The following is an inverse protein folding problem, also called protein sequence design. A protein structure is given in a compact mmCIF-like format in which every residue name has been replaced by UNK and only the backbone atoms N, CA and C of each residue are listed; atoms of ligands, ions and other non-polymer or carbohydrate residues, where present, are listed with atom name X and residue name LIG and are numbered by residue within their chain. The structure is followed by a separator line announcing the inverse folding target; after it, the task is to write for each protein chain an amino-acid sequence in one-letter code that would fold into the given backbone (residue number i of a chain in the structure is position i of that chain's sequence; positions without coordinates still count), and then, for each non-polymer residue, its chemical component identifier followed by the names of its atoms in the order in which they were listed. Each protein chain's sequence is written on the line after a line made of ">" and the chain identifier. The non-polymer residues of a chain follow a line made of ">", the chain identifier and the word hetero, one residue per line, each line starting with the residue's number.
data_IF_457078501202
#
_entry.id   IF_457078501202
#
_cell.length_a   1.000
_cell.length_b   1.000
_cell.length_c   1.000
_cell.angle_alpha   90.00
_cell.angle_beta   90.00
_cell.angle_gamma   90.00
#
_symmetry.space_group_name_H-M   'P 1'
#
loop_
_entity.id
_entity.type
_entity.pdbx_description
1 polymer ?
#
# COMPACT_ATOMS: atom_id res chain seq x y z
N UNK A 1 11.83 -52.42 21.63
CA UNK A 1 12.81 -51.60 21.49
C UNK A 1 12.69 -50.89 20.20
N UNK A 2 12.44 -52.26 19.12
CA UNK A 2 12.74 -51.56 17.71
C UNK A 2 11.90 -50.62 17.25
N UNK A 3 10.45 -50.83 17.59
CA UNK A 3 9.06 -50.48 17.34
C UNK A 3 8.96 -48.85 18.26
N UNK A 4 9.07 -48.74 19.36
CA UNK A 4 9.35 -47.89 19.97
C UNK A 4 10.35 -46.90 19.48
N UNK A 5 11.31 -47.12 18.77
CA UNK A 5 12.32 -46.21 18.15
C UNK A 5 11.85 -45.57 17.11
N UNK A 6 10.91 -46.41 15.86
CA UNK A 6 10.02 -46.43 14.72
C UNK A 6 9.30 -45.17 14.88
N UNK A 7 8.37 -45.16 16.08
CA UNK A 7 7.17 -44.67 16.76
C UNK A 7 7.85 -43.02 17.08
N UNK A 8 8.97 -43.31 18.00
CA UNK A 8 9.46 -41.84 18.16
C UNK A 8 10.42 -41.28 17.15
N UNK A 9 10.74 -41.60 15.85
CA UNK A 9 11.13 -41.47 15.00
C UNK A 9 10.08 -40.35 13.75
N UNK A 10 9.22 -41.62 13.56
CA UNK A 10 7.37 -41.13 12.53
C UNK A 10 7.27 -39.53 13.56
N UNK A 11 7.27 -39.68 14.83
CA UNK A 11 6.06 -38.55 15.60
C UNK A 11 7.52 -37.36 15.39
N UNK A 12 8.24 -37.65 15.29
CA UNK A 12 9.84 -36.40 14.92
C UNK A 12 9.65 -35.43 13.66
N UNK A 13 9.62 -36.14 12.88
CA UNK A 13 9.33 -36.35 11.38
C UNK A 13 8.23 -35.44 10.90
N UNK A 14 6.89 -36.01 12.15
CA UNK A 14 5.41 -35.38 11.51
C UNK A 14 5.72 -33.97 12.64
N UNK A 15 6.42 -33.67 13.57
CA UNK A 15 6.42 -32.31 14.19
C UNK A 15 7.38 -31.34 13.34
N UNK A 16 8.36 -32.04 12.46
CA UNK A 16 9.07 -30.74 11.40
C UNK A 16 8.43 -30.52 10.68
N UNK A 17 7.26 -30.88 10.09
CA UNK A 17 6.25 -30.61 8.86
C UNK A 17 5.40 -29.38 9.40
N UNK A 18 5.29 -29.16 10.94
CA UNK A 18 4.33 -28.11 11.40
C UNK A 18 5.09 -26.86 11.80
N UNK A 19 6.33 -26.73 10.93
CA UNK A 19 7.26 -25.51 11.81
C UNK A 19 7.18 -24.72 10.41
N UNK A 20 7.04 -25.53 9.14
CA UNK A 20 6.99 -23.87 8.11
C UNK A 20 6.10 -22.98 8.07
N UNK A 21 6.52 -22.27 9.31
CA UNK A 21 6.16 -20.73 8.89
C UNK A 21 6.84 -20.07 7.65
N UNK A 22 6.20 -20.01 6.86
CA UNK A 22 6.87 -19.17 5.91
C UNK A 22 6.70 -17.59 6.25
N UNK A 23 7.79 -17.24 7.23
CA UNK A 23 7.87 -15.73 7.37
C UNK A 23 8.29 -15.64 5.53
N UNK A 24 7.12 -14.72 5.15
CA UNK A 24 6.55 -14.01 3.94
C UNK A 24 7.38 -13.06 4.40
N UNK A 25 8.56 -12.49 3.35
CA UNK A 25 9.05 -10.78 2.76
C UNK A 25 8.28 -10.26 2.87
N UNK A 26 8.13 -9.45 4.10
CA UNK A 26 7.41 -7.93 4.54
C UNK A 26 7.46 -7.04 3.23
N UNK A 27 6.18 -6.52 2.67
CA UNK A 27 6.30 -5.87 1.47
C UNK A 27 6.25 -4.45 1.91
N UNK A 28 6.98 -3.51 0.77
CA UNK A 28 7.02 -1.62 1.57
C UNK A 28 6.04 -1.41 0.67
N UNK A 29 5.44 -0.46 0.79
CA UNK A 29 4.22 0.53 0.76
C UNK A 29 4.98 1.91 0.81
N UNK A 30 5.44 2.36 0.11
CA UNK A 30 5.77 4.30 0.15
C UNK A 30 4.78 5.15 -0.38
N UNK A 31 3.82 5.63 0.67
CA UNK A 31 3.50 6.29 0.60
C UNK A 31 3.63 8.05 0.82
N UNK A 32 3.40 9.13 0.22
CA UNK A 32 3.99 10.42 0.04
C UNK A 32 2.27 11.42 -0.10
N UNK A 33 2.12 11.97 1.36
CA UNK A 33 1.01 12.61 0.97
C UNK A 33 0.97 14.29 2.28
N UNK A 34 -0.27 14.98 1.98
CA UNK A 34 -0.34 15.93 2.72
C UNK A 34 0.45 15.48 4.17
N UNK A 35 0.41 16.19 5.05
CA UNK A 35 0.36 16.67 6.60
C UNK A 35 -1.22 16.71 7.01
N UNK A 36 -1.05 15.98 7.89
CA UNK A 36 -2.66 15.79 8.75
C UNK A 36 -4.07 15.44 7.64
N UNK A 37 -3.69 14.69 6.83
CA UNK A 37 -4.57 14.61 5.77
C UNK A 37 -5.20 12.89 5.64
N UNK A 38 -4.54 12.15 7.19
CA UNK A 38 -5.26 11.33 7.29
C UNK A 38 -5.13 10.73 8.88
N UNK A 39 -6.25 10.19 9.47
CA UNK A 39 -5.77 9.91 11.04
C UNK A 39 -4.67 9.03 11.57
N UNK A 40 -4.00 9.75 12.45
CA UNK A 40 -2.41 8.64 12.95
C UNK A 40 -3.15 7.84 13.82
N UNK A 41 -3.71 8.33 14.61
CA UNK A 41 -4.02 7.34 16.13
C UNK A 41 -3.84 8.83 17.33
N UNK A 42 -3.69 9.86 16.97
CA UNK A 42 -3.41 10.88 18.08
C UNK A 42 -4.88 11.22 18.56
N UNK A 43 -4.90 11.88 19.85
CA UNK A 43 -6.18 12.35 20.62
C UNK A 43 -7.21 11.08 20.37
N UNK A 44 -7.24 10.03 20.81
CA UNK A 44 -8.15 8.50 20.53
C UNK A 44 -8.45 8.55 18.72
N UNK A 45 -8.15 9.23 17.84
CA UNK A 45 -8.55 8.80 16.72
C UNK A 45 -8.07 7.74 15.96
N UNK A 46 -8.56 7.27 14.56
CA UNK A 46 -7.92 6.26 14.00
C UNK A 46 -6.83 5.83 13.65
N UNK A 47 -5.72 5.25 13.58
CA UNK A 47 -4.98 5.09 13.32
C UNK A 47 -4.82 4.45 11.66
N UNK A 48 -4.88 5.02 10.78
CA UNK A 48 -5.23 4.65 9.36
C UNK A 48 -4.69 3.74 8.83
N UNK A 49 -2.61 3.93 9.00
CA UNK A 49 -1.65 3.17 8.98
C UNK A 49 -1.66 2.20 9.14
N UNK A 50 -1.56 1.65 10.17
CA UNK A 50 -1.37 0.62 11.75
C UNK A 50 -3.15 -0.20 10.74
N UNK A 51 -4.13 0.43 10.97
CA UNK A 51 -5.41 -0.44 10.63
C UNK A 51 -5.32 -1.19 9.26
N UNK A 52 -4.55 0.04 8.08
CA UNK A 52 -4.42 -0.82 6.82
C UNK A 52 -3.37 -2.13 6.68
N UNK A 53 -2.36 -2.05 7.52
CA UNK A 53 -1.28 -2.73 7.78
C UNK A 53 -2.07 -4.59 8.23
N UNK A 54 -2.71 -4.07 9.36
CA UNK A 54 -3.70 -5.38 10.00
C UNK A 54 -4.42 -5.80 8.77
N UNK A 55 -5.07 -4.75 8.50
CA UNK A 55 -6.59 -5.55 7.56
C UNK A 55 -5.54 -6.43 6.19
N UNK A 56 -4.77 -5.81 5.55
CA UNK A 56 -3.87 -6.21 4.64
C UNK A 56 -3.44 -7.69 5.09
N UNK A 57 -2.91 -7.86 6.41
CA UNK A 57 -2.21 -8.90 6.61
C UNK A 57 -3.33 -10.16 7.05
N UNK A 58 -4.77 -9.99 7.71
CA UNK A 58 -5.59 -10.49 8.32
C UNK A 58 -6.53 -11.18 6.57
N UNK A 59 -6.54 -9.89 5.44
CA UNK A 59 -7.15 -10.36 4.14
C UNK A 59 -5.89 -11.43 3.40
N UNK A 60 -5.09 -11.18 3.32
CA UNK A 60 -3.82 -11.86 2.35
C UNK A 60 -3.17 -13.04 2.74
N UNK A 61 -3.21 -12.85 4.32
CA UNK A 61 -1.83 -13.88 4.77
C UNK A 61 -0.36 -13.33 4.51
N UNK A 62 -0.44 -12.04 4.36
CA UNK A 62 1.10 -11.47 4.02
C UNK A 62 1.28 -9.57 4.92
N UNK A 63 2.28 -9.94 5.21
CA UNK A 63 2.73 -8.58 6.03
C UNK A 63 3.44 -7.20 4.89
N UNK A 64 2.67 -5.82 5.07
CA UNK A 64 3.06 -4.65 4.51
C UNK A 64 4.00 -3.73 5.76
N UNK A 65 4.10 -3.21 5.17
CA UNK A 65 5.20 -2.19 5.92
C UNK A 65 5.00 -0.58 5.24
N UNK A 66 3.94 0.02 5.56
CA UNK A 66 3.73 1.31 5.07
C UNK A 66 4.62 2.40 5.94
N UNK A 67 5.52 3.29 4.69
CA UNK A 67 6.44 3.99 4.77
C UNK A 67 5.74 5.59 4.25
N UNK A 68 4.85 6.43 5.44
CA UNK A 68 4.09 7.00 5.18
C UNK A 68 4.79 8.47 5.41
N UNK A 69 5.23 9.36 4.41
CA UNK A 69 5.61 10.28 4.25
C UNK A 69 5.05 11.63 4.22
N UNK A 70 4.58 13.09 4.49
CA UNK A 70 4.51 13.87 4.43
C UNK A 70 5.11 15.31 3.69
N UNK A 71 4.44 16.26 2.60
CA UNK A 71 4.75 17.13 2.26
C UNK A 71 4.05 18.08 2.80
N UNK A 72 4.73 19.73 2.43
CA UNK A 72 3.94 20.54 2.74
C UNK A 72 3.64 21.57 1.45
N UNK A 73 4.33 20.79 0.38
CA UNK A 73 3.53 22.25 -0.75
C UNK A 73 3.99 20.96 -2.26
N UNK A 74 2.84 21.22 -3.14
CA UNK A 74 3.19 20.24 -4.37
C UNK A 74 4.54 20.60 -4.89
N UNK A 75 4.49 21.74 -5.27
CA UNK A 75 5.85 22.06 -5.96
C UNK A 75 7.55 21.68 -5.11
N UNK A 76 7.16 21.31 -3.90
CA UNK A 76 8.51 20.40 -3.05
C UNK A 76 8.34 18.50 -3.65
N UNK A 77 7.42 18.64 -3.42
CA UNK A 77 6.72 17.09 -3.40
C UNK A 77 7.77 16.90 -5.25
N UNK A 78 6.80 17.55 -6.39
CA UNK A 78 6.87 16.99 -7.45
C UNK A 78 8.47 17.80 -7.63
N UNK A 79 9.21 18.19 -7.35
CA UNK A 79 10.72 18.80 -7.08
C UNK A 79 11.67 17.60 -7.00
N UNK A 80 11.00 16.93 -5.49
CA UNK A 80 12.12 16.05 -5.07
C UNK A 80 11.49 14.69 -5.72
N UNK A 81 10.40 14.48 -6.54
CA UNK A 81 9.93 12.90 -7.02
C UNK A 81 10.56 13.37 -8.39
N UNK A 82 10.73 14.47 -9.56
CA UNK A 82 11.25 14.68 -10.59
C UNK A 82 13.07 14.34 -10.67
N UNK A 83 13.33 14.46 -9.55
CA UNK A 83 14.87 14.70 -9.24
C UNK A 83 15.62 13.29 -9.53
N UNK A 84 14.49 12.52 -9.58
CA UNK A 84 14.78 10.90 -9.37
C UNK A 84 15.52 10.59 -8.06
N UNK A 85 15.72 11.06 -7.29
CA UNK A 85 16.40 10.37 -5.98
C UNK A 85 15.64 9.57 -5.23
N UNK A 86 14.04 9.73 -5.37
CA UNK A 86 13.06 9.06 -4.23
C UNK A 86 12.37 8.49 -5.23
N UNK A 87 11.69 7.31 -4.73
CA UNK A 87 10.25 6.53 -5.56
C UNK A 87 9.65 6.88 -4.15
N UNK A 88 7.88 6.68 -4.90
CA UNK A 88 6.80 6.40 -4.13
C UNK A 88 6.29 5.93 -4.90
N UNK A 89 4.84 4.81 -4.02
CA UNK A 89 4.41 3.88 -5.01
C UNK A 89 3.41 4.41 -4.60
N UNK A 90 2.67 5.31 -3.99
CA UNK A 90 1.57 6.42 -4.21
C UNK A 90 1.93 7.86 -3.60
N UNK A 91 1.45 8.73 -4.51
CA UNK A 91 1.29 10.27 -4.22
C UNK A 91 -0.07 10.81 -4.17
N UNK A 92 -0.45 11.66 -3.48
CA UNK A 92 -1.47 12.41 -2.93
C UNK A 92 -2.07 13.93 -3.31
N UNK A 93 -1.28 14.73 -4.67
CA UNK A 93 -0.95 15.94 -4.74
C UNK A 93 -2.69 15.81 -4.96
N UNK A 94 -2.64 17.48 -5.27
CA UNK A 94 -3.71 18.27 -6.05
C UNK A 94 -3.80 18.10 -6.94
N UNK A 95 -5.28 18.39 -7.98
CA UNK A 95 -5.54 17.93 -8.89
C UNK A 95 -4.60 18.33 -10.15
N UNK A 96 -4.67 20.13 -10.25
CA UNK A 96 -3.61 20.50 -11.01
C UNK A 96 -2.36 19.86 -11.45
N UNK A 97 -1.45 19.41 -10.03
CA UNK A 97 -0.49 18.58 -10.10
C UNK A 97 -0.51 17.21 -10.38
N UNK A 98 -1.70 16.49 -10.71
CA UNK A 98 -1.43 15.00 -11.09
C UNK A 98 -1.74 15.45 -12.56
N UNK A 99 -2.32 16.45 -12.73
CA UNK A 99 -2.21 16.91 -14.70
C UNK A 99 -1.04 17.04 -14.86
N UNK A 100 -0.34 17.81 -14.87
CA UNK A 100 1.45 17.94 -14.92
C UNK A 100 2.07 16.96 -14.63
N UNK A 101 2.05 16.15 -13.32
CA UNK A 101 2.80 14.61 -13.63
C UNK A 101 2.81 13.81 -14.75
N UNK A 102 1.04 13.97 -14.63
CA UNK A 102 1.14 12.84 -16.06
C UNK A 102 0.94 13.71 -16.99
N UNK A 103 1.15 14.56 -17.72
CA UNK A 103 2.02 14.97 -18.88
C UNK A 103 3.39 15.01 -18.88
N UNK A 104 4.23 14.96 -17.85
CA UNK A 104 5.22 14.47 -17.73
C UNK A 104 5.88 13.17 -17.19
N UNK A 105 4.47 12.22 -17.57
CA UNK A 105 5.33 10.60 -17.73
C UNK A 105 5.16 9.97 -16.31
N UNK A 106 4.90 11.03 -15.30
CA UNK A 106 5.61 10.08 -13.87
C UNK A 106 4.34 9.21 -13.31
N UNK A 107 3.22 9.19 -13.58
CA UNK A 107 2.04 8.71 -13.00
C UNK A 107 1.74 7.33 -14.06
N UNK A 108 1.33 5.88 -13.32
CA UNK A 108 1.13 5.15 -13.87
C UNK A 108 -0.54 4.71 -14.06
N UNK A 109 -1.17 3.88 -15.19
CA UNK A 109 -2.53 4.29 -15.28
C UNK A 109 -3.27 3.26 -13.66
N UNK A 110 -4.23 3.88 -13.47
CA UNK A 110 -4.85 3.17 -12.75
C UNK A 110 -5.42 1.50 -12.82
N UNK A 111 -5.50 0.52 -12.49
CA UNK A 111 -6.01 -0.36 -12.98
C UNK A 111 -7.60 -0.32 -11.80
N UNK A 112 -8.72 -0.15 -12.49
CA UNK A 112 -9.88 0.63 -11.73
C UNK A 112 -10.71 -1.49 -11.29
N UNK A 113 -10.48 -2.43 -11.78
CA UNK A 113 -11.05 -3.56 -11.47
C UNK A 113 -9.99 -3.81 -10.11
N UNK A 114 -9.31 -3.58 -9.34
CA UNK A 114 -8.44 -3.57 -8.50
C UNK A 114 -8.98 -2.29 -7.33
N UNK A 115 -9.85 -1.52 -7.66
CA UNK A 115 -10.65 -0.01 -6.61
C UNK A 115 -11.94 -0.68 -7.04
N UNK A 116 -12.58 -1.48 -6.49
CA UNK A 116 -14.36 -1.82 -6.55
C UNK A 116 -14.49 -0.61 -5.42
N UNK A 117 -14.28 -0.05 -4.54
CA UNK A 117 -14.84 0.92 -4.09
C UNK A 117 -14.81 2.03 -4.72
N UNK A 118 -14.29 2.27 -5.85
CA UNK A 118 -14.16 3.76 -6.74
C UNK A 118 -15.61 3.64 -7.34
N UNK A 119 -16.58 3.13 -7.27
CA UNK A 119 -18.33 2.90 -7.24
C UNK A 119 -19.35 3.64 -6.20
N UNK A 120 -18.52 4.01 -5.17
CA UNK A 120 -18.90 5.25 -3.68
C UNK A 120 -18.40 6.27 -3.82
N UNK A 121 -17.39 6.67 -5.19
CA UNK A 121 -17.14 8.20 -5.42
C UNK A 121 -18.28 8.94 -6.46
N UNK A 122 -18.62 9.80 -5.56
CA UNK A 122 -19.66 10.46 -6.45
C UNK A 122 -19.47 11.25 -7.81
N UNK A 123 -20.36 10.72 -8.30
CA UNK A 123 -20.14 11.24 -10.17
C UNK A 123 -19.44 12.69 -10.79
N UNK A 124 -19.57 13.85 -9.08
CA UNK A 124 -19.47 14.69 -9.89
C UNK A 124 -17.73 15.01 -9.80
N UNK A 125 -16.75 13.80 -8.53
CA UNK A 125 -15.60 13.54 -9.10
C UNK A 125 -14.78 12.51 -9.91
N UNK A 126 -15.69 11.99 -10.00
CA UNK A 126 -14.97 11.17 -11.06
C UNK A 126 -15.53 11.53 -12.61
N UNK A 127 -16.21 12.31 -12.83
CA UNK A 127 -16.41 13.08 -14.41
C UNK A 127 -15.01 12.90 -15.17
N UNK A 128 -14.70 12.05 -15.92
CA UNK A 128 -13.92 11.93 -16.91
C UNK A 128 -14.22 13.45 -17.70
N UNK A 129 -13.38 14.19 -17.66
CA UNK A 129 -13.61 15.70 -18.40
C UNK A 129 -13.27 14.97 -19.81
N UNK A 130 -14.41 15.35 -20.13
CA UNK A 130 -14.72 14.49 -22.06
C UNK A 130 -13.35 15.60 -22.50
N UNK A 131 -12.29 15.15 -22.78
CA UNK A 131 -11.36 15.42 -23.57
C UNK A 131 -12.06 16.24 -24.71
N UNK A 132 -12.35 17.49 -25.14
CA UNK A 132 -13.18 18.04 -26.41
C UNK A 132 -11.88 17.78 -27.36
N UNK A 133 -12.36 17.04 -28.16
CA UNK A 133 -11.35 16.69 -29.46
C UNK A 133 -11.39 18.17 -29.76
N UNK A 134 -9.87 17.91 -30.38
CA UNK A 134 -9.30 18.44 -31.64
C UNK A 134 -7.79 18.21 -31.65
#
# INVERSE_FOLDING_TARGET
>A
MKKTVALLIALTMLCALLTGCGGGKTKTLNVYNWGEYISDGSEDSFNTVKEFEKWYQETYGEKVKVNYTTFASNEDMYAKLSSGAVSYDVVIPSDYMIARMRENDMLLPLNFDNIPNYANIDDTWTRKRKSGGR
#
